data_IF_711701106011
#
_entry.id   IF_711701106011
#
_cell.length_a   1.000
_cell.length_b   1.000
_cell.length_c   1.000
_cell.angle_alpha   90.00
_cell.angle_beta   90.00
_cell.angle_gamma   90.00
#
_symmetry.space_group_name_H-M   'P 1'
#
loop_
_entity.id
_entity.type
_entity.pdbx_description
1 polymer ?
#
# COMPACT_ATOMS: atom_id res chain seq x y z
N UNK A 1 -5.18 35.88 17.44
CA UNK A 1 -5.47 34.41 18.66
C UNK A 1 -5.09 33.20 17.44
N UNK A 2 -3.63 32.25 17.97
CA UNK A 2 -3.27 31.48 16.82
C UNK A 2 -4.43 30.35 17.25
N UNK A 3 -4.96 29.34 15.91
CA UNK A 3 -6.23 28.09 16.35
C UNK A 3 -4.74 27.37 16.99
N UNK A 4 -4.38 26.71 17.79
CA UNK A 4 -4.15 25.24 17.98
C UNK A 4 -4.89 24.09 17.04
N UNK A 5 -3.72 23.86 16.32
CA UNK A 5 -3.94 23.18 15.39
C UNK A 5 -4.33 21.63 16.19
N UNK A 6 -5.71 21.35 16.54
CA UNK A 6 -5.51 19.99 17.21
C UNK A 6 -5.00 18.66 16.25
N UNK A 7 -4.45 18.49 16.94
CA UNK A 7 -3.32 17.52 16.47
C UNK A 7 -4.47 16.21 16.45
N UNK A 8 -4.86 15.49 15.06
CA UNK A 8 -6.37 14.40 14.91
C UNK A 8 -4.59 13.54 15.69
N UNK A 9 -6.11 13.02 16.78
CA UNK A 9 -5.14 11.88 17.25
C UNK A 9 -4.82 10.97 16.28
N UNK A 10 -4.01 10.08 15.85
CA UNK A 10 -3.88 9.05 15.28
C UNK A 10 -5.25 8.00 15.43
N UNK A 11 -5.36 7.06 14.41
CA UNK A 11 -6.11 5.76 14.82
C UNK A 11 -5.73 5.11 15.44
N UNK A 12 -5.99 4.11 16.34
CA UNK A 12 -5.04 2.45 16.51
C UNK A 12 -4.27 1.79 15.42
N UNK A 13 -3.39 2.06 15.59
CA UNK A 13 -2.74 1.48 14.01
C UNK A 13 -2.43 1.67 13.28
N UNK A 14 -2.82 3.09 13.22
CA UNK A 14 -2.28 3.94 12.14
C UNK A 14 -0.88 4.55 11.80
N UNK A 15 -0.03 4.37 11.37
CA UNK A 15 1.60 4.53 11.44
C UNK A 15 2.03 5.68 10.59
N UNK A 16 0.86 6.35 9.84
CA UNK A 16 1.03 7.50 9.05
C UNK A 16 2.45 8.35 9.58
N UNK A 17 2.31 9.26 10.71
CA UNK A 17 3.09 9.82 11.37
C UNK A 17 4.92 9.53 11.14
N UNK A 18 5.20 7.95 10.87
CA UNK A 18 6.68 7.69 10.26
C UNK A 18 7.01 7.82 8.79
N UNK A 19 6.34 8.10 8.30
CA UNK A 19 6.32 8.57 6.84
C UNK A 19 7.73 9.27 6.52
N UNK A 20 7.28 10.66 7.44
CA UNK A 20 8.28 11.69 7.20
C UNK A 20 9.62 11.66 8.08
N UNK A 21 9.85 10.54 8.71
CA UNK A 21 11.26 9.88 8.79
C UNK A 21 11.82 9.10 7.97
N UNK A 22 11.55 8.78 6.88
CA UNK A 22 11.87 8.34 5.64
C UNK A 22 12.68 8.84 4.66
N UNK A 23 13.81 8.40 4.85
CA UNK A 23 14.59 9.37 3.57
C UNK A 23 14.14 9.55 2.08
N UNK A 24 13.86 10.46 1.50
CA UNK A 24 13.84 10.38 0.14
C UNK A 24 14.45 9.44 -0.63
N UNK A 25 15.99 9.60 -0.67
CA UNK A 25 16.95 8.61 -0.86
C UNK A 25 16.40 6.83 -0.91
N UNK A 26 16.01 6.70 -0.11
CA UNK A 26 16.06 5.15 0.56
C UNK A 26 14.78 4.39 -0.77
N UNK A 27 13.51 5.43 -1.25
CA UNK A 27 12.82 5.21 -1.77
C UNK A 27 13.33 5.48 -3.35
N UNK A 28 14.27 6.14 -3.78
CA UNK A 28 14.94 6.45 -4.54
C UNK A 28 15.43 5.08 -5.19
N UNK A 29 16.55 4.71 -3.99
CA UNK A 29 17.24 3.66 -4.43
C UNK A 29 16.61 2.41 -4.80
N UNK A 30 15.45 1.97 -4.01
CA UNK A 30 14.26 1.23 -4.13
C UNK A 30 13.90 0.53 -5.64
N UNK A 31 13.50 1.99 -6.20
CA UNK A 31 13.35 2.49 -7.83
C UNK A 31 14.19 1.66 -9.05
N UNK A 32 15.11 1.79 -8.50
CA UNK A 32 16.67 1.22 -9.12
C UNK A 32 16.73 -0.05 -9.31
N UNK A 33 16.22 -0.92 -8.50
CA UNK A 33 16.27 -1.84 -8.82
C UNK A 33 15.22 -2.87 -9.68
N UNK A 34 15.18 -3.89 -10.15
CA UNK A 34 13.68 -4.48 -10.67
C UNK A 34 12.84 -5.52 -9.96
N UNK A 35 11.88 -5.53 -9.87
CA UNK A 35 10.71 -6.08 -8.83
C UNK A 35 10.97 -7.84 -9.11
N UNK A 36 10.97 -8.46 -7.66
CA UNK A 36 11.94 -10.06 -7.90
C UNK A 36 10.12 -10.43 -7.88
N UNK A 37 9.73 -11.19 -8.97
CA UNK A 37 8.95 -12.29 -8.81
C UNK A 37 8.84 -13.17 -7.78
N UNK A 38 9.46 -13.53 -7.10
CA UNK A 38 9.72 -14.46 -5.93
C UNK A 38 9.17 -13.71 -4.94
N UNK A 39 8.44 -12.33 -5.05
CA UNK A 39 7.91 -11.60 -3.89
C UNK A 39 6.37 -11.35 -4.34
N UNK A 40 6.43 -11.96 -5.67
CA UNK A 40 4.79 -11.83 -6.20
C UNK A 40 4.20 -13.04 -6.04
N UNK A 41 2.86 -13.00 -5.31
CA UNK A 41 1.21 -14.02 -5.15
C UNK A 41 0.52 -13.67 -6.53
N UNK A 42 0.21 -14.15 -7.37
CA UNK A 42 -1.29 -13.98 -7.80
C UNK A 42 -2.42 -14.87 -7.08
N UNK A 43 -3.46 -14.24 -6.72
CA UNK A 43 -4.22 -15.10 -5.81
C UNK A 43 -5.32 -14.84 -6.96
N UNK A 44 -5.78 -17.06 -7.48
CA UNK A 44 -6.80 -16.84 -8.50
C UNK A 44 -7.87 -16.90 -8.34
N UNK A 45 -8.37 -15.84 -8.45
CA UNK A 45 -9.58 -15.43 -8.67
C UNK A 45 -10.22 -15.33 -10.07
N UNK A 46 -10.97 -15.76 -10.83
CA UNK A 46 -11.72 -15.44 -11.93
C UNK A 46 -12.89 -14.48 -11.94
N UNK A 47 -12.87 -13.44 -12.15
CA UNK A 47 -14.05 -12.56 -12.29
C UNK A 47 -14.50 -12.26 -14.09
N UNK A 48 -15.64 -11.91 -13.80
CA UNK A 48 -15.55 -11.38 -15.18
C UNK A 48 -14.98 -10.13 -15.91
N UNK A 49 -14.37 -9.43 -15.13
CA UNK A 49 -13.65 -8.70 -15.65
C UNK A 49 -12.04 -9.00 -15.73
N UNK A 50 -11.90 -9.86 -15.91
CA UNK A 50 -10.78 -11.01 -15.64
C UNK A 50 -9.16 -9.99 -15.01
N UNK A 51 -9.29 -9.77 -13.91
CA UNK A 51 -8.93 -8.62 -13.18
C UNK A 51 -7.75 -9.25 -12.16
N UNK A 52 -6.33 -9.19 -12.44
CA UNK A 52 -5.03 -10.17 -11.63
C UNK A 52 -4.79 -9.07 -10.47
N UNK A 53 -4.83 -10.43 -9.38
CA UNK A 53 -4.69 -9.93 -7.66
C UNK A 53 -3.44 -10.21 -7.59
N UNK A 54 -2.46 -9.50 -7.21
CA UNK A 54 -1.14 -9.57 -6.49
C UNK A 54 -0.85 -9.38 -5.50
N UNK A 55 -0.38 -10.37 -4.47
CA UNK A 55 -0.11 -10.06 -3.29
C UNK A 55 1.44 -9.74 -3.62
N UNK A 56 1.85 -8.58 -3.02
CA UNK A 56 3.45 -8.95 -2.09
C UNK A 56 3.75 -8.63 -0.76
N UNK A 57 4.91 -9.54 -0.87
CA UNK A 57 5.56 -10.06 0.40
C UNK A 57 6.48 -8.65 1.02
N UNK A 58 6.92 -7.94 0.01
CA UNK A 58 7.60 -6.93 0.66
C UNK A 58 7.19 -5.64 0.12
N UNK A 59 7.27 -4.34 1.02
CA UNK A 59 6.98 -3.31 0.51
C UNK A 59 7.89 -2.44 -0.53
N UNK A 60 9.04 -2.90 -0.73
CA UNK A 60 10.23 -2.72 -1.48
C UNK A 60 9.76 -3.08 -3.67
N UNK A 61 9.44 -4.22 -3.61
CA UNK A 61 8.82 -4.80 -4.72
C UNK A 61 7.33 -3.94 -5.04
N UNK A 62 6.37 -4.09 -4.04
CA UNK A 62 5.13 -3.52 -3.96
C UNK A 62 5.51 -1.95 -4.83
N UNK A 63 6.63 -1.52 -4.18
CA UNK A 63 6.57 0.10 -4.80
C UNK A 63 7.32 0.25 -6.42
N UNK A 64 8.23 -1.07 -6.68
CA UNK A 64 9.12 -1.42 -7.51
C UNK A 64 7.76 -1.63 -8.65
N UNK A 65 7.02 -2.50 -8.76
CA UNK A 65 5.69 -2.88 -9.64
C UNK A 65 4.83 -1.94 -9.70
N UNK A 66 4.69 -1.24 -8.78
CA UNK A 66 3.54 0.20 -9.19
C UNK A 66 4.30 1.20 -9.86
N UNK A 67 5.97 1.02 -9.86
CA UNK A 67 6.71 2.31 -10.84
C UNK A 67 7.23 1.46 -12.03
N UNK A 68 7.14 0.23 -12.07
CA UNK A 68 7.84 -0.54 -13.63
C UNK A 68 6.43 -0.81 -14.12
N UNK A 69 5.35 -1.93 -13.90
CA UNK A 69 4.42 -1.87 -14.05
C UNK A 69 2.85 -1.56 -14.71
N UNK A 70 2.63 -0.48 -13.80
CA UNK A 70 1.45 0.05 -14.05
C UNK A 70 1.59 1.38 -14.69
N UNK A 71 0.74 1.42 -15.58
CA UNK A 71 0.85 2.59 -16.47
C UNK A 71 -0.52 3.54 -16.37
N UNK A 72 -1.79 2.81 -16.18
CA UNK A 72 -2.81 3.83 -15.39
C UNK A 72 -2.87 3.74 -13.95
N UNK A 73 -3.17 4.29 -13.27
CA UNK A 73 -3.51 4.32 -11.85
C UNK A 73 -4.82 4.49 -11.85
N UNK A 74 -5.94 3.51 -11.30
CA UNK A 74 -7.37 4.59 -10.89
C UNK A 74 -7.07 4.62 -9.48
N UNK A 75 -7.44 5.96 -9.37
CA UNK A 75 -7.90 7.01 -8.16
C UNK A 75 -9.11 6.92 -7.10
N UNK A 76 -8.74 6.86 -5.75
CA UNK A 76 -7.95 6.97 -4.67
C UNK A 76 -6.64 5.21 -4.93
N UNK A 77 -5.92 5.56 -4.45
CA UNK A 77 -5.47 3.77 -3.92
C UNK A 77 -6.20 4.41 -2.84
N UNK A 78 -5.82 3.43 -2.16
CA UNK A 78 -6.51 2.60 -0.79
C UNK A 78 -5.53 2.40 0.45
N UNK A 79 -5.70 2.91 2.05
CA UNK A 79 -4.98 2.39 2.83
C UNK A 79 -5.63 1.88 3.74
N UNK A 80 -5.75 0.41 4.31
CA UNK A 80 -6.95 -0.06 4.91
C UNK A 80 -6.17 -0.71 6.89
N UNK A 81 -7.12 -0.15 7.73
CA UNK A 81 -5.92 -0.22 8.65
C UNK A 81 -7.01 -1.62 9.07
N UNK A 82 -6.50 -2.60 10.15
CA UNK A 82 -6.91 -3.50 10.91
C UNK A 82 -6.06 -3.43 11.90
N UNK A 83 -6.86 -2.70 12.99
CA UNK A 83 -6.03 -2.99 14.67
C UNK A 83 -6.61 -4.57 15.10
N UNK A 84 -5.55 -4.89 15.60
CA UNK A 84 -5.86 -6.06 16.69
C UNK A 84 -5.13 -5.44 18.00
N UNK A 85 -5.64 -4.83 19.58
CA UNK A 85 -5.19 -4.15 20.40
C UNK A 85 -3.77 -3.50 19.67
N UNK A 86 -2.79 -3.70 20.38
CA UNK A 86 -1.38 -3.37 20.09
C UNK A 86 -0.96 -3.99 18.95
N UNK A 87 -1.70 -5.04 18.14
CA UNK A 87 -0.86 -5.50 16.86
C UNK A 87 -1.67 -4.97 15.77
N UNK A 88 -1.56 -5.69 14.17
CA UNK A 88 -2.39 -5.38 13.26
C UNK A 88 -1.74 -5.59 12.22
N UNK A 89 -2.40 -4.78 10.91
CA UNK A 89 -2.09 -4.92 10.07
C UNK A 89 -2.79 -3.69 8.59
N UNK A 90 -1.83 -2.66 8.26
CA UNK A 90 -2.11 -1.52 7.47
C UNK A 90 -2.08 -2.56 5.83
N UNK A 91 -2.93 -2.53 5.09
CA UNK A 91 -2.86 -2.70 3.75
C UNK A 91 -2.83 -1.36 2.91
N UNK A 92 -2.24 -1.73 2.14
CA UNK A 92 -1.64 -0.45 1.08
C UNK A 92 -2.55 -1.64 -0.62
N UNK A 93 -3.47 -0.74 -1.41
CA UNK A 93 -4.18 -1.47 -2.39
C UNK A 93 -4.63 -0.68 -3.81
N UNK A 94 -3.72 -0.64 -4.78
CA UNK A 94 -3.97 -0.10 -6.08
C UNK A 94 -4.40 -0.47 -6.93
N UNK A 95 -5.34 -0.63 -7.32
CA UNK A 95 -6.34 -0.74 -8.94
C UNK A 95 -5.67 0.30 -9.93
N UNK A 96 -5.37 -0.52 -11.21
CA UNK A 96 -5.02 -0.10 -12.04
C UNK A 96 -4.83 -0.88 -13.29
N UNK A 97 -4.16 -0.17 -14.53
CA UNK A 97 -3.80 -1.10 -15.55
C UNK A 97 -2.38 -1.14 -15.72
N UNK A 98 -1.91 -2.53 -16.15
CA UNK A 98 -0.36 -3.24 -16.35
C UNK A 98 0.29 -2.63 -17.53
N UNK A 99 1.26 -2.30 -17.86
CA UNK A 99 1.88 -1.88 -19.32
C UNK A 99 1.84 -2.52 -20.45
N UNK A 100 0.81 -4.04 -20.15
CA UNK A 100 0.64 -4.87 -21.42
C UNK A 100 -1.64 -4.28 -21.39
N UNK A 101 -1.82 -3.46 -20.24
CA UNK A 101 -3.10 -2.94 -20.72
C UNK A 101 -4.30 -4.58 -20.10
N UNK A 102 -3.43 -4.77 -19.15
CA UNK A 102 -4.03 -5.97 -17.87
C UNK A 102 -4.57 -5.21 -16.69
N UNK A 103 -5.66 -5.19 -16.37
CA UNK A 103 -6.57 -5.22 -15.58
C UNK A 103 -6.17 -5.76 -14.08
N UNK A 104 -5.52 -4.84 -12.94
CA UNK A 104 -4.72 -5.44 -11.84
C UNK A 104 -5.08 -5.03 -10.96
N UNK A 105 -5.23 -5.17 -9.58
CA UNK A 105 -5.14 -4.85 -8.51
C UNK A 105 -3.77 -5.65 -7.50
N UNK A 106 -3.22 -5.08 -7.13
CA UNK A 106 -1.92 -4.97 -6.32
C UNK A 106 -2.03 -4.49 -5.53
N UNK A 107 -1.20 -5.09 -4.28
CA UNK A 107 -1.73 -5.21 -2.74
C UNK A 107 -0.40 -5.40 -1.57
N UNK A 108 -0.08 -4.87 -0.90
CA UNK A 108 0.58 -4.96 -0.09
C UNK A 108 0.14 -4.99 1.36
N UNK A 109 0.83 -5.83 2.23
CA UNK A 109 0.19 -5.92 3.90
C UNK A 109 1.43 -5.56 4.69
N UNK A 110 1.45 -4.63 5.80
CA UNK A 110 2.24 -4.15 6.48
C UNK A 110 1.65 -4.34 7.93
N UNK A 111 2.46 -5.22 8.91
CA UNK A 111 2.12 -6.02 9.99
C UNK A 111 2.68 -5.28 10.82
N UNK A 112 1.96 -4.69 12.06
CA UNK A 112 2.46 -3.88 12.91
C UNK A 112 2.20 -4.78 14.64
N UNK A 113 3.50 -4.97 15.67
CA UNK A 113 3.04 -5.38 16.57
C UNK A 113 3.72 -6.49 16.70
N UNK A 114 3.83 -7.59 15.63
CA UNK A 114 4.47 -8.87 15.79
C UNK A 114 6.35 -8.50 15.74
N UNK A 115 6.60 -7.64 16.67
CA UNK A 115 8.31 -7.68 16.70
C UNK A 115 8.62 -7.16 15.46
N UNK A 116 8.36 -7.01 14.60
CA UNK A 116 8.24 -7.12 13.01
C UNK A 116 9.01 -5.44 12.63
N UNK A 117 9.14 -5.31 11.56
CA UNK A 117 9.43 -4.15 10.13
C UNK A 117 8.24 -3.23 10.04
N UNK A 118 7.08 -4.13 9.96
CA UNK A 118 5.85 -3.62 9.47
C UNK A 118 5.68 -1.81 9.17
N UNK A 119 5.55 -1.09 10.82
CA UNK A 119 5.39 0.04 10.80
C UNK A 119 6.65 1.11 10.06
N UNK A 120 7.94 0.59 9.59
CA UNK A 120 8.74 1.36 8.58
C UNK A 120 8.36 0.66 7.00
N UNK A 121 7.78 -0.43 7.14
CA UNK A 121 7.44 -0.87 5.60
C UNK A 121 5.77 0.08 5.01
N UNK A 122 5.21 0.46 6.08
CA UNK A 122 4.12 0.57 5.85
C UNK A 122 4.62 2.48 5.42
N UNK A 123 5.34 2.76 6.63
CA UNK A 123 6.24 4.90 5.95
C UNK A 123 6.69 4.43 4.69
N UNK A 124 7.34 3.56 4.53
CA UNK A 124 7.54 3.40 3.26
C UNK A 124 6.81 3.51 1.96
N UNK A 125 6.29 2.28 1.97
CA UNK A 125 4.91 2.73 0.91
C UNK A 125 4.12 4.06 0.99
N UNK A 126 3.77 4.57 2.32
CA UNK A 126 3.06 5.56 2.10
C UNK A 126 4.32 7.22 1.64
N UNK A 127 5.49 6.77 2.32
CA UNK A 127 6.74 7.81 1.26
C UNK A 127 6.74 8.16 0.11
N UNK A 128 6.12 6.40 -0.51
CA UNK A 128 6.31 6.46 -1.98
C UNK A 128 4.86 7.40 -2.25
N UNK A 129 3.84 7.10 -1.81
CA UNK A 129 2.37 7.52 -2.17
C UNK A 129 2.98 9.12 -2.25
N UNK A 130 3.27 9.50 -1.28
CA UNK A 130 3.56 11.08 -0.70
C UNK A 130 3.77 11.51 -2.49
N UNK A 131 5.57 10.95 -2.46
CA UNK A 131 6.35 11.27 -3.62
C UNK A 131 5.69 11.24 -5.25
N UNK A 132 4.72 10.29 -5.51
CA UNK A 132 4.02 10.41 -6.52
C UNK A 132 3.15 11.07 -6.70
N UNK A 133 2.84 12.02 -5.58
CA UNK A 133 1.34 12.75 -5.75
C UNK A 133 0.00 11.72 -5.79
N UNK A 134 0.31 10.59 -5.65
CA UNK A 134 -0.99 9.08 -5.24
C UNK A 134 -2.14 9.50 -4.40
N UNK A 135 -3.08 10.21 -4.74
CA UNK A 135 -3.91 10.34 -3.78
C UNK A 135 -4.50 9.12 -2.81
N UNK A 136 -3.83 8.47 -1.58
CA UNK A 136 -4.23 7.58 -0.84
C UNK A 136 -5.22 8.09 0.40
N UNK A 137 -6.27 6.85 0.33
CA UNK A 137 -7.24 7.02 1.10
C UNK A 137 -7.83 5.79 2.16
N UNK A 138 -8.14 6.55 3.15
CA UNK A 138 -8.04 5.41 4.00
C UNK A 138 -9.46 4.89 4.68
N UNK A 139 -9.29 3.58 4.75
CA UNK A 139 -10.76 2.98 5.12
C UNK A 139 -10.32 1.71 6.38
N UNK A 140 -11.40 1.31 7.04
CA UNK A 140 -11.55 0.75 7.87
C UNK A 140 -11.60 -1.07 7.46
N UNK A 141 -11.24 -1.74 8.43
CA UNK A 141 -11.49 -3.33 7.59
C UNK A 141 -12.86 -3.87 7.22
N UNK A 142 -13.58 -3.46 6.97
CA UNK A 142 -15.14 -3.66 6.05
C UNK A 142 -14.61 -3.79 4.69
N UNK A 143 -13.86 -2.68 4.48
CA UNK A 143 -13.73 -2.45 2.79
C UNK A 143 -13.01 -3.47 2.48
N UNK A 144 -11.96 -4.35 3.04
CA UNK A 144 -11.38 -4.77 2.55
C UNK A 144 -11.76 -5.72 1.34
N UNK A 145 -12.67 -6.94 1.61
CA UNK A 145 -13.13 -7.74 1.03
C UNK A 145 -13.62 -7.57 -0.52
N UNK A 146 -14.14 -6.17 -0.54
CA UNK A 146 -14.96 -5.45 -1.29
C UNK A 146 -13.41 -4.91 -2.39
N UNK A 147 -12.77 -4.01 -1.47
CA UNK A 147 -11.66 -3.74 -2.90
C UNK A 147 -10.55 -4.70 -3.71
N UNK A 148 -10.69 -5.85 -2.67
CA UNK A 148 -10.01 -6.88 -3.46
C UNK A 148 -10.76 -7.46 -4.48
N UNK A 149 -12.31 -7.37 -4.19
CA UNK A 149 -13.59 -8.11 -4.76
C UNK A 149 -12.94 -9.46 -4.92
N UNK A 150 -13.09 -9.76 -4.03
CA UNK A 150 -12.72 -11.00 -3.81
C UNK A 150 -14.06 -11.59 -3.02
N UNK A 151 -15.21 -11.19 -2.84
CA UNK A 151 -16.53 -11.37 -2.10
C UNK A 151 -17.69 -11.56 -3.48
#
# INVERSE_FOLDING_TARGET
MKGASQLKKSEPGDVSELKSKIPIKEVLQILRQKVRESAMYEIPIYDEENVKRIYFTTAEDFIRFLTQEIHIFKVPAFKVVIPCGEIGANYYIVEGKTVNNENVIAFFRGMYGYGGSGPHQSALVEKFFELIHLKLETRCGDYLLGLLRIC
#
